data_IF_693866092345
#
_entry.id   IF_693866092345
#
_cell.length_a   1.000
_cell.length_b   1.000
_cell.length_c   1.000
_cell.angle_alpha   90.00
_cell.angle_beta   90.00
_cell.angle_gamma   90.00
#
_symmetry.space_group_name_H-M   'P 1'
#
loop_
_entity.id
_entity.type
_entity.pdbx_description
1 polymer ?
#
# COMPACT_ATOMS: atom_id res chain seq x y z
N UNK A 1 -2.86 8.38 -9.26
CA UNK A 1 -2.51 7.34 -8.05
C UNK A 1 -1.47 7.99 -6.64
N UNK A 2 -2.50 8.20 -5.91
CA UNK A 2 -1.56 8.68 -4.53
C UNK A 2 -1.63 7.51 -3.56
N UNK A 3 -0.66 6.80 -3.27
CA UNK A 3 -0.17 5.82 -2.34
C UNK A 3 0.23 5.87 -1.05
N UNK A 4 -0.27 5.64 0.30
CA UNK A 4 0.01 6.63 1.73
C UNK A 4 0.01 5.41 2.62
N UNK A 5 1.63 5.16 2.67
CA UNK A 5 1.85 4.29 4.03
C UNK A 5 1.29 4.53 5.27
N UNK A 6 0.84 3.68 5.74
CA UNK A 6 -0.27 3.57 6.99
C UNK A 6 0.63 2.89 7.94
N UNK A 7 0.84 3.67 9.04
CA UNK A 7 2.07 3.55 10.07
C UNK A 7 1.20 2.72 11.27
N UNK A 8 1.36 1.50 11.56
CA UNK A 8 1.16 1.42 12.98
C UNK A 8 1.47 1.77 14.17
N UNK A 9 0.30 2.44 15.53
CA UNK A 9 1.06 3.10 16.48
C UNK A 9 1.72 2.38 17.25
N UNK A 10 1.77 1.44 17.23
CA UNK A 10 3.07 0.75 17.69
C UNK A 10 4.67 0.77 17.18
N UNK A 11 4.48 1.00 15.46
CA UNK A 11 6.02 1.26 14.85
C UNK A 11 6.39 2.87 15.07
N UNK A 12 6.89 2.13 16.35
CA UNK A 12 8.03 4.06 16.62
C UNK A 12 8.67 4.30 15.29
N UNK A 13 9.03 4.79 14.31
CA UNK A 13 9.59 4.71 13.21
C UNK A 13 11.13 5.85 14.14
N UNK A 14 12.39 5.68 13.76
CA UNK A 14 12.86 6.42 14.18
C UNK A 14 13.62 7.53 13.17
N UNK A 15 13.45 8.49 13.43
CA UNK A 15 13.36 9.36 12.43
C UNK A 15 14.54 9.83 11.46
N UNK A 16 14.94 8.88 10.70
CA UNK A 16 15.94 9.14 9.37
C UNK A 16 16.24 7.94 8.35
N UNK A 17 15.34 6.82 8.57
CA UNK A 17 15.32 5.59 8.11
C UNK A 17 14.35 5.78 6.49
N UNK A 18 14.46 5.71 5.53
CA UNK A 18 13.61 6.16 4.67
C UNK A 18 12.43 5.27 4.39
N UNK A 19 10.93 6.13 3.78
CA UNK A 19 10.17 5.49 3.68
C UNK A 19 9.55 4.42 2.71
N UNK A 20 10.76 3.43 2.92
CA UNK A 20 10.79 2.25 2.23
C UNK A 20 9.42 0.87 2.26
N UNK A 21 8.18 0.67 1.27
CA UNK A 21 7.69 -0.21 1.66
C UNK A 21 8.37 -1.45 1.86
N UNK A 22 7.78 -2.07 3.08
CA UNK A 22 8.33 -3.68 3.59
C UNK A 22 6.93 -4.43 3.80
N UNK A 23 7.45 -6.06 3.27
CA UNK A 23 6.15 -6.87 3.89
C UNK A 23 5.06 -6.83 4.96
N UNK A 24 3.92 -7.09 4.62
CA UNK A 24 3.47 -6.65 6.03
C UNK A 24 2.50 -5.02 6.04
N UNK A 25 3.45 -4.37 5.85
CA UNK A 25 3.07 -2.67 5.36
C UNK A 25 1.45 -2.53 4.86
N UNK A 26 0.96 -1.33 5.76
CA UNK A 26 -0.79 -1.25 5.21
C UNK A 26 -0.15 0.23 4.65
N UNK A 27 -0.91 0.37 3.48
CA UNK A 27 -0.96 1.14 2.82
C UNK A 27 -2.61 1.19 1.80
N UNK A 28 -2.61 2.86 1.99
CA UNK A 28 -4.36 3.07 1.56
C UNK A 28 -3.80 3.65 -0.06
N UNK A 29 -4.25 3.33 -0.92
CA UNK A 29 -4.93 4.05 -1.88
C UNK A 29 -6.21 5.00 -2.16
N UNK A 30 -5.78 6.12 -2.94
CA UNK A 30 -6.52 7.50 -3.80
C UNK A 30 -6.50 7.80 -4.68
N UNK A 31 -7.30 8.06 -5.94
CA UNK A 31 -7.33 8.85 -7.10
C UNK A 31 -7.04 7.30 -7.84
N UNK A 32 -6.78 6.32 -8.09
CA UNK A 32 -6.45 5.00 -8.45
C UNK A 32 -7.55 5.39 -9.79
N UNK A 33 -7.80 5.15 -11.17
CA UNK A 33 -7.88 5.30 -12.47
C UNK A 33 -7.70 4.16 -12.90
N UNK A 34 -9.23 3.49 -13.29
CA UNK A 34 -9.25 1.46 -14.07
C UNK A 34 -9.00 0.85 -13.00
N UNK A 35 -8.71 1.00 -11.83
CA UNK A 35 -9.00 -0.35 -10.23
C UNK A 35 -9.80 1.08 -9.36
N UNK A 36 -10.76 1.38 -9.31
CA UNK A 36 -11.53 2.15 -8.59
C UNK A 36 -11.88 1.71 -7.41
N UNK A 37 -11.91 0.22 -7.15
CA UNK A 37 -12.12 -0.44 -6.09
C UNK A 37 -10.52 -0.45 -4.93
N UNK A 38 -10.11 -0.06 -5.18
CA UNK A 38 -8.87 0.13 -4.53
C UNK A 38 -8.86 1.97 -3.41
N UNK A 39 -9.88 2.80 -4.31
CA UNK A 39 -9.91 4.09 -3.49
C UNK A 39 -11.12 3.89 -2.46
N UNK A 40 -11.19 2.72 -1.84
CA UNK A 40 -12.40 2.42 -0.89
C UNK A 40 -11.73 2.86 0.71
N UNK A 41 -10.90 3.20 0.65
CA UNK A 41 -9.86 4.20 1.84
C UNK A 41 -9.56 2.67 2.72
N UNK A 42 -9.64 1.46 2.71
CA UNK A 42 -9.68 -0.10 2.96
C UNK A 42 -7.90 0.44 3.31
N UNK A 43 -7.42 0.20 4.24
CA UNK A 43 -5.73 -0.39 4.00
C UNK A 43 -5.42 -1.76 4.00
N UNK A 44 -4.47 -1.74 2.61
CA UNK A 44 -4.51 -3.32 2.13
C UNK A 44 -2.79 -3.35 2.38
N UNK A 45 -2.41 -5.11 2.59
CA UNK A 45 -1.08 -5.39 2.96
C UNK A 45 -0.32 -5.44 1.50
N UNK A 46 1.01 -5.14 1.99
CA UNK A 46 1.97 -5.42 0.98
C UNK A 46 2.76 -6.36 0.96
N UNK A 47 3.11 -7.53 -0.22
CA UNK A 47 3.99 -8.44 0.06
C UNK A 47 4.88 -8.30 -1.23
N UNK A 48 5.89 -9.24 -1.09
CA UNK A 48 6.70 -9.10 -2.17
C UNK A 48 7.23 -7.68 -2.73
N UNK A 49 7.95 -6.97 -1.63
CA UNK A 49 8.39 -5.33 -1.35
C UNK A 49 9.46 -5.99 -2.07
N UNK A 50 10.19 -4.79 -3.16
CA UNK A 50 11.21 -4.21 -4.15
C UNK A 50 11.31 -2.88 -3.95
N UNK A 51 12.70 -2.64 -4.40
CA UNK A 51 12.63 -1.42 -4.62
C UNK A 51 12.49 -0.37 -5.04
N UNK A 52 11.22 -0.87 -6.38
CA UNK A 52 10.22 0.03 -7.31
C UNK A 52 9.25 -0.54 -7.44
N UNK A 53 8.80 -1.52 -6.41
CA UNK A 53 7.25 -2.33 -6.81
C UNK A 53 7.01 -3.13 -5.68
N UNK A 54 5.91 -3.38 -5.35
CA UNK A 54 5.27 -3.78 -4.63
C UNK A 54 4.39 -4.59 -4.98
N UNK A 55 3.83 -5.91 -4.66
CA UNK A 55 2.02 -6.57 -4.71
C UNK A 55 1.44 -6.52 -3.60
N UNK A 56 0.15 -6.58 -3.87
CA UNK A 56 -1.18 -6.38 -3.00
C UNK A 56 -1.18 -8.22 -2.19
N UNK A 57 -1.48 -8.06 -0.62
CA UNK A 57 -2.31 -9.50 -0.30
C UNK A 57 -3.09 -9.63 -0.57
N UNK A 58 -3.68 -8.73 -1.98
CA UNK A 58 -5.48 -8.75 -2.19
C UNK A 58 -5.45 -9.34 -3.76
N UNK A 59 -6.35 -10.12 -4.44
CA UNK A 59 -6.91 -10.56 -5.46
C UNK A 59 -6.86 -9.83 -6.26
N UNK A 60 -6.40 -8.91 -7.34
CA UNK A 60 -6.92 -7.47 -8.11
C UNK A 60 -7.28 -7.81 -9.42
N UNK A 61 -6.88 -9.13 -9.74
CA UNK A 61 -7.31 -9.90 -11.34
C UNK A 61 -8.50 -9.26 -11.72
N UNK A 62 -9.76 -9.00 -10.89
CA UNK A 62 -11.19 -8.79 -11.19
C UNK A 62 -11.14 -6.98 -10.93
N UNK A 63 -9.99 -6.10 -10.45
CA UNK A 63 -10.33 -4.63 -10.90
C UNK A 63 -10.31 -4.48 -12.18
N UNK A 64 -11.05 -3.20 -12.74
CA UNK A 64 -10.90 -2.75 -13.40
C UNK A 64 -12.32 -3.12 -14.71
N UNK A 65 -13.27 -2.56 -14.17
CA UNK A 65 -14.46 -2.26 -15.07
C UNK A 65 -14.43 -1.59 -16.42
#
# INVERSE_FOLDING_TARGET
MECSKKFDPCQKTHEDDGLEFQDKDLVVFSEVHGMTELNDGNPRKVKNAGPYSFELDVDTTNYGG
#
